data_IF_268364817964
#
_entry.id   IF_268364817964
#
_cell.length_a   1.000
_cell.length_b   1.000
_cell.length_c   1.000
_cell.angle_alpha   90.00
_cell.angle_beta   90.00
_cell.angle_gamma   90.00
#
_symmetry.space_group_name_H-M   'P 1'
#
loop_
_entity.id
_entity.type
_entity.pdbx_description
1 polymer ?
#
# COMPACT_ATOMS: atom_id res chain seq x y z
N UNK A 1 10.22 0.36 15.70
CA UNK A 1 9.21 -0.53 14.54
C UNK A 1 9.41 -0.99 13.37
N UNK A 2 8.92 -1.43 12.98
CA UNK A 2 8.97 -2.09 11.84
C UNK A 2 7.66 -1.76 11.28
N UNK A 3 7.47 -0.92 9.62
CA UNK A 3 6.62 -0.36 9.15
C UNK A 3 6.24 -0.75 7.79
N UNK A 4 6.43 -2.51 8.35
CA UNK A 4 6.16 -3.32 6.95
C UNK A 4 4.57 -4.35 7.35
N UNK A 5 4.09 -4.09 5.84
CA UNK A 5 2.85 -4.95 5.94
C UNK A 5 3.38 -5.95 4.62
N UNK A 6 2.45 -7.17 5.01
CA UNK A 6 2.29 -8.22 3.93
C UNK A 6 0.55 -8.50 3.00
N UNK A 7 0.67 -9.01 2.25
CA UNK A 7 0.13 -9.32 1.93
C UNK A 7 -1.77 -9.89 2.66
N UNK A 8 -2.40 -9.08 2.22
CA UNK A 8 -3.84 -9.40 3.57
C UNK A 8 -3.92 -8.81 4.62
N UNK A 9 -2.65 -7.81 4.57
CA UNK A 9 -2.99 -6.87 6.02
C UNK A 9 -3.82 -5.66 5.63
N UNK A 10 -5.18 -5.33 6.54
CA UNK A 10 -5.79 -4.25 6.36
C UNK A 10 -4.87 -3.38 6.55
N UNK A 11 -4.93 -1.60 5.91
CA UNK A 11 -4.32 -0.43 6.11
C UNK A 11 -4.94 0.77 5.68
N UNK A 12 -4.90 1.79 6.02
CA UNK A 12 -5.41 2.87 5.66
C UNK A 12 -3.56 3.92 5.00
N UNK A 13 -4.64 4.84 4.37
CA UNK A 13 -3.81 5.80 3.78
C UNK A 13 -4.68 7.13 3.48
N UNK A 14 -3.71 8.54 3.52
CA UNK A 14 -4.82 9.66 3.47
C UNK A 14 -4.39 9.64 2.00
N UNK A 15 -6.01 9.95 1.10
CA UNK A 15 -5.79 10.48 0.12
C UNK A 15 -6.67 11.75 -0.24
N UNK A 16 -6.42 12.58 -1.16
CA UNK A 16 -7.03 13.46 -1.72
C UNK A 16 -8.85 13.81 -1.34
N UNK A 17 -9.53 12.32 -1.15
CA UNK A 17 -10.40 12.05 -0.79
C UNK A 17 -10.66 12.10 0.85
N UNK A 18 -9.78 11.96 1.50
CA UNK A 18 -9.68 11.49 2.83
C UNK A 18 -8.97 10.29 3.47
N UNK A 19 -9.52 9.76 4.31
CA UNK A 19 -8.51 8.46 4.41
C UNK A 19 -9.76 7.13 3.72
N UNK A 20 -8.73 6.69 3.36
CA UNK A 20 -9.07 5.42 2.44
C UNK A 20 -8.55 4.52 3.30
N UNK A 21 -8.83 3.25 2.85
CA UNK A 21 -8.79 1.73 3.52
C UNK A 21 -8.92 0.95 2.24
N UNK A 22 -7.85 0.02 2.53
CA UNK A 22 -7.96 -1.12 1.88
C UNK A 22 -6.87 -2.62 2.46
N UNK A 23 -6.97 -3.30 1.57
CA UNK A 23 -5.81 -4.56 1.59
C UNK A 23 -4.84 -4.27 1.09
N UNK A 24 -3.72 -5.09 1.26
CA UNK A 24 -2.25 -5.17 0.19
C UNK A 24 -2.81 -6.67 -0.15
N UNK A 25 -2.16 -6.80 -1.22
CA UNK A 25 -3.12 -7.50 -2.27
C UNK A 25 -1.54 -8.02 -2.59
N UNK A 26 -0.18 -6.88 -2.74
CA UNK A 26 1.07 -7.30 -3.75
C UNK A 26 2.11 -6.69 -2.93
N UNK A 27 3.13 -7.08 -2.63
CA UNK A 27 4.24 -5.98 -1.94
C UNK A 27 5.34 -6.14 -3.24
N UNK A 28 5.84 -4.78 -3.41
CA UNK A 28 7.00 -4.80 -4.35
C UNK A 28 8.21 -4.50 -3.82
N UNK A 29 9.25 -4.83 -3.91
CA UNK A 29 10.42 -4.79 -3.27
C UNK A 29 11.60 -4.52 -4.19
N UNK A 30 11.09 -4.30 -5.68
CA UNK A 30 12.28 -3.81 -6.68
C UNK A 30 11.02 -2.75 -7.49
N UNK A 31 11.76 -1.76 -7.97
CA UNK A 31 10.98 -0.94 -8.82
C UNK A 31 9.98 -1.48 -9.86
N UNK A 32 8.55 -1.25 -9.55
CA UNK A 32 7.21 -1.35 -10.42
C UNK A 32 7.34 -0.74 -11.16
N UNK A 33 6.91 -0.74 -13.11
CA UNK A 33 5.79 -0.19 -13.19
C UNK A 33 4.18 0.00 -13.71
N UNK A 34 4.03 0.83 -13.29
CA UNK A 34 2.57 0.77 -12.73
C UNK A 34 1.50 2.26 -13.74
N UNK A 35 0.91 1.48 -14.85
CA UNK A 35 0.03 2.87 -15.04
C UNK A 35 0.96 4.23 -15.82
N UNK A 36 1.94 3.28 -16.67
CA UNK A 36 2.83 4.59 -17.00
C UNK A 36 3.95 5.53 -15.69
N UNK A 37 4.01 4.79 -14.80
CA UNK A 37 4.89 5.46 -14.14
C UNK A 37 5.58 4.43 -13.63
N UNK A 38 7.12 4.81 -13.03
CA UNK A 38 7.92 4.00 -12.49
C UNK A 38 7.84 4.24 -10.91
N UNK A 39 7.45 3.05 -10.11
CA UNK A 39 7.29 3.41 -8.66
C UNK A 39 8.93 2.59 -8.37
N UNK A 40 9.34 3.47 -7.50
CA UNK A 40 10.77 2.76 -6.87
C UNK A 40 10.30 2.38 -5.96
N UNK A 41 11.40 1.07 -5.33
CA UNK A 41 10.72 0.16 -4.13
C UNK A 41 12.40 -0.56 -4.41
N UNK A 42 12.38 -1.04 -2.69
CA UNK A 42 13.21 -1.77 -2.18
C UNK A 42 13.03 -2.73 -1.27
N UNK A 43 14.07 -3.39 -0.78
CA UNK A 43 13.82 -4.24 0.20
C UNK A 43 13.73 -3.53 1.12
N UNK A 44 14.79 -2.22 1.06
CA UNK A 44 14.18 -1.49 2.87
C UNK A 44 13.29 -0.91 2.71
N UNK A 45 12.20 -0.56 1.41
CA UNK A 45 11.39 0.87 1.14
C UNK A 45 10.42 0.12 0.26
N UNK A 46 9.74 -1.32 0.75
CA UNK A 46 8.85 -1.81 -0.55
C UNK A 46 7.45 -0.88 -0.93
N UNK A 47 6.92 -1.44 -1.34
CA UNK A 47 5.82 -0.41 -2.58
C UNK A 47 4.75 -1.42 -2.24
N UNK A 48 3.79 -1.39 -1.60
CA UNK A 48 2.58 -2.07 -1.46
C UNK A 48 1.40 -1.55 -2.23
N UNK A 49 0.99 -2.58 -2.86
CA UNK A 49 -0.21 -2.64 -3.69
C UNK A 49 -1.34 -3.08 -3.09
N UNK A 50 -2.53 -2.00 -3.33
CA UNK A 50 -3.63 -1.97 -2.32
C UNK A 50 -4.89 -2.30 -3.07
N UNK A 51 -5.65 -2.50 -2.78
CA UNK A 51 -6.82 -2.75 -3.09
C UNK A 51 -7.95 -1.87 -2.30
N UNK A 52 -8.42 -0.79 -2.79
CA UNK A 52 -9.54 -0.22 -1.73
C UNK A 52 -10.84 -1.26 -1.37
N UNK A 53 -11.02 -0.58 -0.07
CA UNK A 53 -12.63 -1.36 0.54
C UNK A 53 -13.81 -1.26 -0.31
N UNK A 54 -13.64 -0.08 -0.60
CA UNK A 54 -15.33 0.32 -0.95
C UNK A 54 -15.35 -0.04 -2.86
N UNK A 55 -14.42 0.05 -3.58
CA UNK A 55 -14.10 0.26 -5.10
C UNK A 55 -12.87 -1.01 -5.33
N UNK A 56 -13.01 -1.07 -6.62
CA UNK A 56 -11.88 -2.11 -7.19
C UNK A 56 -10.72 -1.19 -7.68
N UNK A 57 -10.75 -0.12 -6.76
CA UNK A 57 -9.25 1.10 -7.48
C UNK A 57 -8.44 0.13 -6.35
N UNK A 58 -6.67 0.25 -7.14
CA UNK A 58 -5.99 -0.62 -6.56
C UNK A 58 -5.14 0.77 -6.36
N UNK A 59 -4.57 0.93 -5.21
CA UNK A 59 -3.51 2.22 -5.03
C UNK A 59 -2.22 1.53 -4.78
N UNK A 60 -1.15 2.33 -5.07
CA UNK A 60 0.39 1.96 -4.47
C UNK A 60 0.91 2.94 -3.52
N UNK A 61 1.13 2.38 -2.39
CA UNK A 61 2.13 3.26 -1.81
C UNK A 61 3.05 2.62 -0.92
N UNK A 62 4.25 3.62 -0.51
CA UNK A 62 5.14 3.17 0.66
C UNK A 62 5.13 2.68 1.94
N UNK A 63 5.20 1.91 2.53
CA UNK A 63 5.00 1.47 3.68
C UNK A 63 4.68 2.89 4.50
N UNK A 64 5.69 3.91 4.28
CA UNK A 64 5.94 5.12 5.22
C UNK A 64 4.49 5.73 4.97
N UNK A 65 3.46 5.85 4.17
CA UNK A 65 2.61 6.67 3.65
C UNK A 65 1.22 5.40 4.35
N UNK A 66 1.24 4.47 4.50
CA UNK A 66 0.04 3.47 5.29
C UNK A 66 0.18 3.51 6.69
N UNK A 67 -0.94 3.82 7.36
CA UNK A 67 -1.38 2.34 8.67
C UNK A 67 -1.72 1.34 8.88
N UNK A 68 -1.38 0.57 9.81
CA UNK A 68 -2.20 -0.88 9.73
C UNK A 68 -3.21 -0.49 10.56
N UNK A 69 -4.57 -1.23 10.17
CA UNK A 69 -5.57 -0.61 10.84
C UNK A 69 -5.48 -1.95 11.94
N UNK A 70 -6.03 -1.98 13.42
CA UNK A 70 -5.74 -2.67 13.76
C UNK A 70 -7.52 -3.58 13.83
N UNK A 71 -6.89 -5.44 13.52
CA UNK A 71 -7.79 -5.95 13.40
C UNK A 71 -9.26 -6.42 14.68
N UNK A 72 -8.90 -6.15 15.63
CA UNK A 72 -9.09 -6.20 16.73
C UNK A 72 -10.87 -5.61 16.62
#
# INVERSE_FOLDING_TARGET
MEKRFKVGDHVTWNSEAGHVSGRIIKVHSKDVDYKGHTHHASEGEPQYEIQSDKTDHIAMHKGSALKKLSAK
#
